data_IF_144227504161
#
_entry.id   IF_144227504161
#
_cell.length_a   1.000
_cell.length_b   1.000
_cell.length_c   1.000
_cell.angle_alpha   90.00
_cell.angle_beta   90.00
_cell.angle_gamma   90.00
#
_symmetry.space_group_name_H-M   'P 1'
#
loop_
_entity.id
_entity.type
_entity.pdbx_description
1 polymer ?
#
# COMPACT_ATOMS: atom_id res chain seq x y z
N UNK A 1 34.54 8.74 -3.12
CA UNK A 1 33.69 7.57 -3.13
C UNK A 1 32.59 7.72 -4.12
N UNK A 2 32.25 6.90 -4.41
CA UNK A 2 31.59 6.40 -5.60
C UNK A 2 29.97 6.88 -5.14
N UNK A 3 29.08 7.61 -5.25
CA UNK A 3 27.37 7.15 -4.18
C UNK A 3 27.57 6.00 -4.65
N UNK A 4 26.63 4.86 -3.25
CA UNK A 4 26.34 3.68 -3.94
C UNK A 4 25.08 3.41 -5.23
N UNK A 5 25.21 2.68 -5.49
CA UNK A 5 24.11 2.58 -6.98
C UNK A 5 23.16 1.83 -6.20
N UNK A 6 22.04 2.94 -5.82
CA UNK A 6 20.41 2.83 -5.40
C UNK A 6 19.20 2.50 -5.95
N UNK A 7 19.81 2.05 -7.49
CA UNK A 7 18.91 1.37 -8.26
C UNK A 7 19.32 -0.06 -8.00
N UNK A 8 20.57 -0.29 -7.88
CA UNK A 8 20.72 -2.30 -7.25
C UNK A 8 20.31 -2.89 -6.51
N UNK A 9 19.37 -3.78 -6.36
CA UNK A 9 18.68 -4.37 -5.72
C UNK A 9 19.61 -5.07 -4.13
N UNK A 10 20.93 -4.63 -4.76
CA UNK A 10 21.87 -5.52 -3.54
C UNK A 10 21.70 -4.81 -2.15
N UNK A 11 21.38 -3.73 -1.66
CA UNK A 11 21.32 -3.29 -0.41
C UNK A 11 20.17 -3.99 0.41
N UNK A 12 18.72 -4.56 -0.15
CA UNK A 12 17.84 -5.41 -0.11
C UNK A 12 18.21 -6.47 0.56
N UNK A 13 19.61 -7.30 0.49
CA UNK A 13 20.36 -8.50 0.64
C UNK A 13 20.69 -7.98 1.95
N UNK A 14 21.72 -6.81 1.91
CA UNK A 14 22.36 -6.40 3.02
C UNK A 14 21.46 -5.86 4.36
N UNK A 15 20.95 -6.88 5.10
CA UNK A 15 20.50 -6.91 6.38
C UNK A 15 20.51 -5.47 7.24
N UNK A 16 22.23 -5.82 7.23
CA UNK A 16 22.67 -4.73 8.14
C UNK A 16 22.70 -3.27 7.73
N UNK A 17 23.04 -3.50 6.43
CA UNK A 17 22.85 -1.61 5.54
C UNK A 17 20.69 -1.15 5.79
N UNK A 18 20.18 -1.85 5.77
CA UNK A 18 18.80 -2.12 6.14
C UNK A 18 18.50 -1.45 7.36
N UNK A 19 19.19 -2.16 8.33
CA UNK A 19 18.68 -2.32 10.13
C UNK A 19 19.02 -0.47 10.11
N UNK A 20 20.56 -0.50 9.51
CA UNK A 20 21.11 0.59 10.08
C UNK A 20 20.31 1.88 9.27
N UNK A 21 19.88 2.24 7.90
CA UNK A 21 19.31 2.56 7.55
C UNK A 21 18.11 2.94 7.48
N UNK A 22 17.23 1.87 8.50
CA UNK A 22 15.84 2.12 9.20
C UNK A 22 16.25 3.48 10.77
N UNK A 23 17.10 2.73 11.20
CA UNK A 23 17.53 3.38 12.47
C UNK A 23 18.34 4.65 12.40
N UNK A 24 18.73 4.82 11.48
CA UNK A 24 18.97 6.21 10.95
C UNK A 24 17.86 7.47 10.68
N UNK A 25 16.92 6.87 9.54
CA UNK A 25 15.80 7.28 9.60
C UNK A 25 14.91 7.99 10.58
N UNK A 26 14.33 6.60 11.32
CA UNK A 26 13.85 6.76 12.63
C UNK A 26 14.82 8.00 13.76
N UNK A 27 16.20 8.06 13.33
CA UNK A 27 16.35 9.40 14.39
C UNK A 27 15.87 10.76 13.40
N UNK A 28 15.87 11.23 12.08
CA UNK A 28 15.78 12.33 11.25
C UNK A 28 14.59 12.46 11.36
N UNK A 29 13.54 11.25 11.29
CA UNK A 29 11.63 11.48 10.87
C UNK A 29 11.18 11.50 12.26
N UNK A 30 11.49 10.88 13.29
CA UNK A 30 11.04 10.85 14.66
C UNK A 30 9.33 9.59 14.31
N UNK A 31 9.72 8.19 13.18
CA UNK A 31 8.40 8.02 12.59
C UNK A 31 9.18 6.31 13.69
N UNK A 32 8.80 5.47 14.22
CA UNK A 32 9.06 3.94 14.79
C UNK A 32 9.56 3.24 13.55
N UNK A 33 10.82 3.11 13.86
CA UNK A 33 11.46 1.89 13.11
C UNK A 33 11.00 1.13 12.15
N UNK A 34 9.65 0.20 12.90
CA UNK A 34 8.86 -1.06 12.23
C UNK A 34 7.86 -0.18 10.88
N UNK A 35 7.58 0.76 11.17
CA UNK A 35 7.02 1.85 9.98
C UNK A 35 7.89 1.87 9.13
N UNK A 36 8.91 2.70 9.85
CA UNK A 36 10.09 3.03 8.54
C UNK A 36 11.02 1.68 7.48
N UNK A 37 10.41 0.65 8.22
CA UNK A 37 10.78 -0.98 7.84
C UNK A 37 9.67 -1.11 6.59
N UNK A 38 8.44 -1.32 7.19
CA UNK A 38 7.65 -1.22 6.16
C UNK A 38 6.97 -0.59 4.87
N UNK A 39 7.38 1.09 5.08
CA UNK A 39 7.29 2.09 4.15
C UNK A 39 8.04 0.87 3.02
N UNK A 40 9.39 0.96 3.72
CA UNK A 40 10.56 0.19 2.67
C UNK A 40 10.28 -0.36 1.68
N UNK A 41 9.30 -1.37 2.30
CA UNK A 41 9.12 -2.80 1.78
C UNK A 41 7.61 -2.70 0.85
N UNK A 42 6.76 -1.39 1.28
CA UNK A 42 5.64 -0.89 0.36
C UNK A 42 6.31 -0.62 -0.62
N UNK A 43 7.00 0.25 -0.53
CA UNK A 43 7.89 1.18 -1.88
C UNK A 43 8.68 0.15 -2.77
N UNK A 44 9.27 -1.18 -2.51
CA UNK A 44 10.00 -2.26 -3.13
C UNK A 44 8.94 -3.68 -4.09
N UNK A 45 7.53 -3.30 -3.46
CA UNK A 45 6.04 -3.79 -3.91
C UNK A 45 5.34 -2.85 -5.42
N UNK A 46 5.16 -1.69 -4.21
CA UNK A 46 5.56 -0.64 -5.80
C UNK A 46 6.14 -0.64 -6.79
N UNK A 47 7.71 -0.98 -6.59
CA UNK A 47 8.54 -1.31 -8.05
C UNK A 47 8.11 -1.79 -8.86
N UNK A 48 7.61 -3.70 -8.47
CA UNK A 48 7.97 -4.13 -9.21
C UNK A 48 6.04 -4.36 -9.59
N UNK A 49 4.33 -3.47 -9.09
CA UNK A 49 3.99 -3.45 -9.41
C UNK A 49 3.43 -2.03 -10.53
N UNK A 50 4.49 -1.76 -10.37
CA UNK A 50 4.65 0.27 -11.76
C UNK A 50 4.17 -1.10 -12.82
N UNK A 51 4.53 -1.82 -13.21
CA UNK A 51 4.37 -2.02 -14.85
C UNK A 51 3.05 -2.98 -15.11
N UNK A 52 2.09 -3.37 -13.95
CA UNK A 52 1.50 -3.79 -14.44
C UNK A 52 0.57 -2.64 -15.08
N UNK A 53 -0.50 -2.95 -16.24
CA UNK A 53 -1.09 -2.25 -16.60
C UNK A 53 -3.00 -1.69 -16.06
N UNK A 54 -3.30 -0.76 -16.30
CA UNK A 54 -4.17 -0.52 -15.38
C UNK A 54 -4.62 -0.32 -13.66
N UNK A 55 -3.66 -0.44 -13.22
CA UNK A 55 -3.22 -0.69 -11.84
C UNK A 55 -3.15 0.69 -11.31
N UNK A 56 -3.92 1.66 -10.71
CA UNK A 56 -4.36 2.70 -10.21
C UNK A 56 -3.77 2.93 -8.66
N UNK A 57 -2.98 3.30 -8.03
CA UNK A 57 -2.20 3.14 -6.63
C UNK A 57 -3.42 4.60 -6.39
N UNK A 58 -3.74 4.37 -4.69
CA UNK A 58 -4.81 4.64 -4.31
C UNK A 58 -4.67 5.01 -2.86
N UNK A 59 -5.87 5.57 -2.15
CA UNK A 59 -5.69 4.77 -0.42
C UNK A 59 -4.75 6.23 0.40
N UNK A 60 -4.95 5.98 1.71
CA UNK A 60 -4.10 6.70 2.59
C UNK A 60 -2.45 6.61 1.97
N UNK A 61 -2.01 5.45 1.93
CA UNK A 61 -0.45 5.07 1.59
C UNK A 61 0.19 5.83 0.35
N UNK A 62 -0.80 5.80 -0.88
CA UNK A 62 -0.40 7.16 -2.18
C UNK A 62 -0.67 8.67 -1.23
N UNK A 63 -1.80 8.64 -0.47
CA UNK A 63 -1.27 10.46 -0.08
C UNK A 63 -0.50 10.35 0.38
N UNK A 64 0.05 9.63 1.40
CA UNK A 64 1.41 10.04 2.01
C UNK A 64 2.75 9.89 0.72
N UNK A 65 2.82 8.99 0.10
CA UNK A 65 4.33 8.64 -0.57
C UNK A 65 4.32 9.96 -1.77
N UNK A 66 3.05 9.91 -2.70
CA UNK A 66 3.06 10.69 -3.70
C UNK A 66 2.62 11.93 -3.21
N UNK A 67 1.49 13.05 -2.41
CA UNK A 67 1.48 14.28 -2.17
C UNK A 67 1.67 14.98 -0.93
N UNK A 68 2.14 14.42 0.17
CA UNK A 68 1.83 14.78 1.11
C UNK A 68 3.14 14.74 2.00
N UNK A 69 4.55 14.54 1.59
CA UNK A 69 6.00 14.08 1.80
C UNK A 69 5.69 13.87 3.53
N UNK A 70 5.42 12.50 3.21
CA UNK A 70 5.06 11.49 4.46
C UNK A 70 4.38 11.98 5.88
N UNK A 71 3.27 12.57 5.65
CA UNK A 71 2.81 13.25 7.39
C UNK A 71 2.16 11.71 7.83
N UNK A 72 2.11 10.73 7.29
CA UNK A 72 2.04 9.34 8.18
C UNK A 72 2.54 8.45 7.26
N UNK A 73 2.92 7.53 7.77
CA UNK A 73 3.29 6.12 7.64
C UNK A 73 2.13 5.24 7.48
N UNK A 74 2.12 4.09 6.86
CA UNK A 74 1.51 3.32 6.55
C UNK A 74 1.63 1.90 5.70
N UNK A 75 1.02 1.01 6.43
CA UNK A 75 1.17 -0.37 5.76
C UNK A 75 0.33 -1.33 4.94
N UNK A 76 -0.58 -0.78 4.57
CA UNK A 76 -1.42 -1.50 3.52
C UNK A 76 -0.74 -0.93 1.82
N UNK A 77 -1.13 -1.46 0.81
CA UNK A 77 -1.36 -0.98 -0.58
C UNK A 77 -2.79 -1.43 -0.81
N UNK A 78 -3.18 -0.30 -1.45
CA UNK A 78 -4.30 0.44 -2.04
C UNK A 78 -4.68 0.30 -3.40
N UNK A 79 -5.13 0.02 -4.01
CA UNK A 79 -5.46 0.14 -5.63
C UNK A 79 -6.83 -0.24 -6.32
N UNK A 80 -6.75 0.19 -7.54
CA UNK A 80 -8.12 -0.04 -8.27
C UNK A 80 -7.99 -0.10 -9.94
N UNK A 81 -8.15 -0.96 -10.07
CA UNK A 81 -8.56 -1.10 -11.77
C UNK A 81 -9.63 -1.05 -12.08
N UNK A 82 -9.63 0.23 -13.22
CA UNK A 82 -11.11 0.57 -13.41
C UNK A 82 -11.58 0.28 -14.52
N UNK A 83 -12.90 -0.50 -14.44
CA UNK A 83 -13.85 -1.77 -15.30
C UNK A 83 -15.05 -0.76 -15.90
N UNK A 84 -15.30 -0.84 -17.11
CA UNK A 84 -16.71 -0.44 -17.92
C UNK A 84 -17.88 -0.43 -16.89
N UNK A 85 -18.62 -0.10 -17.22
CA UNK A 85 -19.78 -0.18 -16.34
C UNK A 85 -20.87 -1.07 -16.79
N UNK A 86 -21.13 -2.13 -15.85
CA UNK A 86 -21.89 -3.39 -16.06
C UNK A 86 -20.87 -4.26 -16.29
N UNK A 87 -19.41 -4.42 -16.23
CA UNK A 87 -18.57 -5.21 -16.13
C UNK A 87 -18.82 -6.32 -15.75
N UNK A 88 -18.77 -8.12 -16.38
CA UNK A 88 -19.22 -9.19 -15.98
C UNK A 88 -18.05 -9.62 -15.19
N UNK A 89 -18.49 -10.50 -14.50
CA UNK A 89 -17.42 -11.02 -13.81
C UNK A 89 -16.02 -11.89 -14.73
N UNK A 90 -16.40 -12.62 -15.58
CA UNK A 90 -15.80 -12.85 -16.24
C UNK A 90 -14.55 -12.15 -16.95
N UNK A 91 -15.05 -10.61 -17.17
CA UNK A 91 -14.19 -9.73 -17.82
C UNK A 91 -13.29 -8.96 -16.97
N UNK A 92 -13.82 -8.88 -15.29
CA UNK A 92 -13.45 -8.50 -13.94
C UNK A 92 -12.08 -9.49 -14.30
N UNK A 93 -12.09 -11.20 -13.92
CA UNK A 93 -11.40 -11.91 -13.82
C UNK A 93 -10.16 -11.58 -14.96
N UNK A 94 -10.73 -11.70 -16.18
CA UNK A 94 -9.84 -11.76 -17.60
C UNK A 94 -8.79 -10.29 -17.05
N UNK A 95 -9.21 -9.04 -16.87
CA UNK A 95 -8.37 -7.95 -16.46
C UNK A 95 -7.13 -8.19 -15.26
N UNK A 96 -7.38 -9.51 -14.24
CA UNK A 96 -6.66 -9.32 -13.53
C UNK A 96 -5.48 -10.17 -13.76
N UNK A 97 -5.25 -10.88 -14.98
CA UNK A 97 -4.22 -11.51 -15.45
C UNK A 97 -2.75 -11.42 -15.12
N UNK A 98 -2.63 -9.95 -15.16
CA UNK A 98 -1.44 -9.66 -15.22
C UNK A 98 -0.96 -9.32 -13.75
N UNK A 99 -2.04 -8.91 -13.33
CA UNK A 99 -2.05 -8.82 -11.42
C UNK A 99 -1.79 -10.01 -10.99
N UNK A 100 -2.21 -10.99 -11.51
CA UNK A 100 -1.79 -12.31 -11.02
C UNK A 100 -0.62 -12.69 -11.41
N UNK A 101 -0.37 -12.57 -11.95
CA UNK A 101 1.19 -12.93 -12.56
C UNK A 101 2.16 -12.11 -11.83
N UNK A 102 2.25 -10.80 -11.77
CA UNK A 102 3.18 -9.81 -11.38
C UNK A 102 3.05 -10.62 -10.21
N UNK A 103 1.83 -10.81 -8.90
CA UNK A 103 2.01 -11.03 -7.41
C UNK A 103 2.41 -12.27 -7.68
N UNK A 104 2.24 -12.96 -8.14
CA UNK A 104 2.78 -14.72 -8.08
C UNK A 104 4.65 -14.53 -8.44
N UNK A 105 5.18 -13.82 -8.91
CA UNK A 105 6.50 -13.44 -9.31
C UNK A 105 7.42 -13.18 -7.91
N UNK A 106 6.69 -12.41 -7.25
CA UNK A 106 6.76 -11.53 -6.09
C UNK A 106 8.33 -12.46 -5.21
N UNK A 107 8.15 -13.38 -4.73
CA UNK A 107 8.78 -14.32 -4.25
C UNK A 107 10.35 -14.58 -5.14
N UNK A 108 10.16 -14.94 -6.11
CA UNK A 108 11.45 -15.17 -7.25
C UNK A 108 11.80 -13.65 -7.49
N UNK A 109 11.13 -12.37 -7.51
CA UNK A 109 12.00 -11.14 -7.79
C UNK A 109 12.44 -10.36 -6.80
N UNK A 110 11.78 -10.48 -5.42
CA UNK A 110 12.20 -9.97 -4.20
C UNK A 110 12.21 -11.27 -3.37
N UNK A 111 13.68 -12.14 -3.23
CA UNK A 111 13.77 -13.24 -2.82
C UNK A 111 13.50 -13.28 -0.79
N UNK A 112 13.36 -11.99 -0.41
CA UNK A 112 12.87 -11.56 1.36
C UNK A 112 11.58 -11.62 1.63
N UNK A 113 10.70 -11.43 0.20
CA UNK A 113 8.89 -11.54 0.47
C UNK A 113 8.69 -13.49 0.50
N UNK A 114 7.86 -13.44 0.92
CA UNK A 114 6.64 -14.88 1.21
C UNK A 114 5.44 -14.22 0.55
N UNK A 115 4.85 -15.38 -0.17
CA UNK A 115 3.24 -14.90 -0.63
C UNK A 115 2.66 -15.63 0.82
N UNK A 116 2.50 -14.73 1.78
CA UNK A 116 1.33 -15.54 2.79
C UNK A 116 0.27 -15.62 2.13
N UNK A 117 -0.81 -14.76 1.59
CA UNK A 117 -2.08 -14.99 0.59
C UNK A 117 -2.04 -14.79 -0.64
N UNK A 118 -2.21 -15.68 -1.86
CA UNK A 118 -2.35 -15.67 -3.08
C UNK A 118 -3.05 -14.85 -3.27
N UNK A 119 -3.25 -14.32 -4.58
CA UNK A 119 -3.96 -12.73 -5.32
C UNK A 119 -5.26 -13.80 -5.50
N UNK A 120 -6.26 -13.37 -4.48
CA UNK A 120 -7.89 -13.96 -4.60
C UNK A 120 -9.15 -12.96 -4.29
N UNK A 121 -9.45 -13.56 -5.87
CA UNK A 121 -10.76 -12.71 -5.99
C UNK A 121 -11.84 -13.02 -4.99
N UNK A 122 -12.84 -11.87 -4.55
CA UNK A 122 -13.51 -11.92 -3.48
C UNK A 122 -14.85 -11.09 -4.38
N UNK A 123 -15.94 -11.17 -3.49
CA UNK A 123 -17.56 -10.26 -4.26
C UNK A 123 -17.60 -10.61 -5.82
N UNK A 124 -17.75 -11.30 -6.09
CA UNK A 124 -17.93 -11.57 -7.80
C UNK A 124 -16.66 -10.91 -8.32
N UNK A 125 -15.43 -11.05 -8.37
CA UNK A 125 -14.27 -10.87 -8.51
C UNK A 125 -14.32 -9.14 -8.89
N UNK A 126 -14.77 -8.64 -8.10
CA UNK A 126 -15.23 -7.26 -7.61
C UNK A 126 -13.70 -6.42 -6.60
N UNK A 127 -13.49 -7.52 -5.55
CA UNK A 127 -12.14 -6.83 -5.19
C UNK A 127 -10.88 -8.20 -5.10
N UNK A 128 -10.15 -8.15 -4.84
CA UNK A 128 -8.70 -9.18 -4.88
C UNK A 128 -7.79 -8.52 -3.78
N UNK A 129 -7.35 -9.55 -3.07
CA UNK A 129 -6.66 -9.07 -2.14
C UNK A 129 -5.80 -10.80 -1.79
N UNK A 130 -4.50 -9.93 -1.65
CA UNK A 130 -2.97 -10.58 -1.19
C UNK A 130 -2.10 -10.12 0.05
N UNK A 131 -0.95 -10.81 0.44
CA UNK A 131 -0.93 -10.28 1.43
C UNK A 131 0.55 -11.18 1.16
N UNK A 132 1.84 -10.14 1.48
CA UNK A 132 3.41 -10.49 1.28
C UNK A 132 3.88 -10.22 2.59
N UNK A 133 4.35 -11.54 3.28
CA UNK A 133 5.25 -11.61 4.30
C UNK A 133 6.89 -11.70 4.11
N UNK A 134 7.49 -11.25 5.44
CA UNK A 134 8.56 -10.65 5.42
C UNK A 134 9.62 -11.30 6.94
N UNK A 135 10.48 -11.49 7.33
CA UNK A 135 11.17 -11.49 8.30
C UNK A 135 11.99 -9.85 8.39
N UNK A 136 11.21 -9.17 9.58
CA UNK A 136 11.63 -7.89 10.08
C UNK A 136 13.44 -8.24 10.32
N UNK A 137 14.21 -6.67 9.66
CA UNK A 137 15.31 -6.85 10.55
C UNK A 137 15.35 -5.98 11.64
N UNK A 138 14.31 -5.44 12.16
CA UNK A 138 13.93 -4.32 13.18
C UNK A 138 13.23 -5.43 14.58
N UNK A 139 12.22 -5.82 14.20
CA UNK A 139 12.03 -7.44 15.05
C UNK A 139 12.49 -8.44 15.06
N UNK A 140 12.42 -9.00 13.98
CA UNK A 140 13.02 -10.27 13.99
C UNK A 140 12.01 -10.96 13.79
N UNK A 141 10.74 -10.92 13.75
CA UNK A 141 9.36 -11.81 13.96
C UNK A 141 9.29 -11.21 12.15
N UNK A 142 7.99 -12.45 11.58
CA UNK A 142 7.35 -12.32 10.22
C UNK A 142 6.26 -11.06 10.68
N UNK A 143 6.66 -10.24 9.38
CA UNK A 143 5.45 -8.88 9.45
C UNK A 143 4.82 -9.09 7.83
N UNK A 144 3.86 -8.83 8.07
CA UNK A 144 2.93 -8.43 6.47
C UNK A 144 2.86 -7.37 6.10
N UNK A 145 2.66 -7.14 4.60
CA UNK A 145 2.30 -6.59 4.04
C UNK A 145 0.64 -6.73 2.88
N UNK A 146 -0.51 -5.69 3.15
CA UNK A 146 -1.49 -5.99 2.73
C UNK A 146 -1.54 -5.75 1.39
N UNK A 147 -2.20 -5.93 0.34
CA UNK A 147 -2.50 -5.81 -0.99
C UNK A 147 -3.96 -5.70 -1.31
N UNK A 148 -4.60 -4.85 -1.16
CA UNK A 148 -6.24 -4.70 -1.75
C UNK A 148 -6.10 -4.10 -2.95
N UNK A 149 -7.01 -4.50 -4.08
CA UNK A 149 -7.29 -4.66 -5.20
C UNK A 149 -8.79 -4.14 -5.50
N UNK A 150 -9.42 -2.78 -5.59
CA UNK A 150 -10.70 -2.70 -6.23
C UNK A 150 -11.00 -2.89 -7.56
N UNK A 151 -12.13 -3.95 -8.12
CA UNK A 151 -12.36 -3.43 -9.70
C UNK A 151 -13.47 -2.69 -9.71
N UNK A 152 -13.84 -1.80 -9.90
CA UNK A 152 -14.79 -0.20 -10.13
C UNK A 152 -15.23 0.06 -11.27
N UNK A 153 -16.13 0.88 -11.37
CA UNK A 153 -16.42 1.60 -12.41
C UNK A 153 -15.55 3.04 -12.66
N UNK A 154 -15.92 3.42 -13.46
CA UNK A 154 -14.51 4.44 -14.53
C UNK A 154 -14.13 5.13 -13.46
N UNK A 155 -12.66 5.43 -12.63
CA UNK A 155 -12.51 6.90 -12.34
C UNK A 155 -13.29 8.02 -13.02
N UNK A 156 -13.50 8.80 -12.37
CA UNK A 156 -14.14 10.10 -12.83
C UNK A 156 -13.59 11.24 -13.29
N UNK A 157 -12.01 10.74 -13.01
CA UNK A 157 -10.76 11.61 -13.14
C UNK A 157 -9.81 10.91 -13.63
N UNK A 158 -8.84 11.24 -14.88
CA UNK A 158 -8.19 10.60 -15.53
C UNK A 158 -6.67 9.89 -14.47
N UNK A 159 -6.44 8.88 -13.54
CA UNK A 159 -4.88 8.92 -13.62
C UNK A 159 -3.70 9.50 -13.59
N UNK A 160 -3.33 10.18 -12.55
CA UNK A 160 -2.23 10.75 -12.26
C UNK A 160 -1.12 9.87 -12.63
N UNK A 161 0.03 10.27 -13.58
CA UNK A 161 1.19 9.33 -13.52
C UNK A 161 2.04 10.60 -12.48
N UNK A 162 2.77 9.99 -11.22
CA UNK A 162 3.40 10.49 -10.45
C UNK A 162 4.49 9.76 -9.47
N UNK A 163 5.58 10.19 -9.24
CA UNK A 163 6.58 9.29 -8.21
C UNK A 163 6.08 9.28 -6.70
N UNK A 164 5.95 7.91 -6.56
CA UNK A 164 5.64 7.73 -5.14
C UNK A 164 7.65 7.52 -4.44
N UNK A 165 7.75 8.45 -3.35
CA UNK A 165 8.63 8.19 -2.52
C UNK A 165 9.14 7.40 -1.49
N UNK A 166 10.28 6.97 -1.21
CA UNK A 166 10.57 6.27 0.09
C UNK A 166 10.98 7.47 1.10
N UNK A 167 10.42 7.17 2.69
CA UNK A 167 10.92 7.67 3.64
C UNK A 167 12.48 7.55 4.23
N UNK A 168 12.96 5.82 3.91
CA UNK A 168 13.96 5.22 3.81
C UNK A 168 15.14 6.07 3.03
N UNK A 169 16.28 6.60 4.09
CA UNK A 169 17.26 7.43 3.92
C UNK A 169 18.35 6.70 4.13
N UNK A 170 19.54 6.20 3.35
CA UNK A 170 21.02 6.29 3.41
C UNK A 170 21.76 6.69 4.39
N UNK A 171 22.12 5.81 5.44
CA UNK A 171 23.09 6.58 6.45
C UNK A 171 23.89 7.31 6.36
N UNK A 172 24.79 7.59 5.10
CA UNK A 172 25.98 8.35 4.93
C UNK A 172 25.91 9.15 4.23
N UNK A 173 24.54 9.49 3.46
CA UNK A 173 24.87 9.89 2.47
C UNK A 173 23.10 11.20 2.41
N UNK A 174 22.25 10.47 3.60
CA UNK A 174 20.89 10.96 3.43
C UNK A 174 20.32 11.29 2.51
N UNK A 175 20.59 10.53 0.73
CA UNK A 175 19.61 9.99 0.05
C UNK A 175 18.25 9.09 -0.01
N UNK A 176 17.46 9.12 -0.57
CA UNK A 176 16.61 8.27 -0.53
C UNK A 176 17.70 6.84 -0.84
N UNK A 177 17.38 5.88 -0.33
CA UNK A 177 17.97 4.43 -0.86
C UNK A 177 17.55 3.87 -1.97
N UNK A 178 15.83 4.23 -1.88
CA UNK A 178 14.55 3.27 -3.21
C UNK A 178 14.62 4.93 -3.94
N UNK A 179 15.05 5.01 -5.57
CA UNK A 179 14.61 6.21 -6.00
C UNK A 179 13.00 6.03 -6.44
N UNK A 180 12.41 7.07 -6.45
CA UNK A 180 10.91 7.19 -6.25
C UNK A 180 10.39 6.38 -7.41
N UNK A 181 8.97 5.35 -7.39
CA UNK A 181 8.58 5.24 -8.03
C UNK A 181 7.75 5.90 -8.99
N UNK A 182 7.73 6.26 -10.68
CA UNK A 182 7.09 6.47 -11.11
C UNK A 182 5.59 5.15 -11.49
N UNK A 183 4.58 6.17 -11.06
CA UNK A 183 3.55 5.12 -11.23
C UNK A 183 2.05 5.55 -11.54
N UNK A 184 0.49 5.14 -12.03
CA UNK A 184 -0.58 5.24 -12.22
C UNK A 184 -1.37 5.52 -10.69
N UNK A 185 -1.47 7.05 -10.53
CA UNK A 185 -2.37 7.01 -9.35
C UNK A 185 -3.29 7.83 -9.00
N UNK A 186 -4.35 7.81 -8.09
CA UNK A 186 -5.52 8.87 -8.05
C UNK A 186 -4.93 10.05 -7.69
N UNK A 187 -5.52 11.37 -8.20
CA UNK A 187 -5.36 12.60 -7.75
C UNK A 187 -5.72 12.79 -6.59
N UNK A 188 -4.95 13.91 -5.88
CA UNK A 188 -4.68 14.24 -4.33
C UNK A 188 -6.29 15.05 -4.09
N UNK A 189 -7.22 15.56 -5.34
CA UNK A 189 -8.61 16.17 -5.12
C UNK A 189 -9.52 15.02 -4.71
N UNK A 190 -9.51 13.99 -5.07
CA UNK A 190 -10.43 12.67 -4.37
C UNK A 190 -10.04 12.07 -3.55
N UNK A 191 -9.08 12.16 -2.51
CA UNK A 191 -8.19 11.68 -1.22
C UNK A 191 -9.31 12.88 -0.18
N UNK A 192 -9.69 13.96 -0.47
CA UNK A 192 -10.01 14.31 0.64
C UNK A 192 -11.81 14.35 0.42
N UNK A 193 -12.26 13.76 -0.63
CA UNK A 193 -13.45 13.42 -0.82
C UNK A 193 -13.79 12.17 -0.21
N UNK A 194 -12.97 11.42 -0.20
CA UNK A 194 -13.39 9.73 0.31
C UNK A 194 -12.97 10.04 2.19
N UNK A 195 -12.45 10.58 2.96
CA UNK A 195 -11.98 10.85 4.15
C UNK A 195 -13.58 11.51 4.86
N UNK A 196 -13.87 12.63 4.49
CA UNK A 196 -15.45 12.97 4.52
C UNK A 196 -16.40 12.17 4.50
N UNK A 197 -16.38 10.93 3.37
CA UNK A 197 -17.51 10.05 3.69
C UNK A 197 -17.04 8.74 4.45
N UNK A 198 -16.14 8.70 4.61
CA UNK A 198 -16.24 7.60 6.41
C UNK A 198 -16.02 8.18 7.58
N UNK A 199 -16.14 9.39 7.62
CA UNK A 199 -16.56 10.22 8.71
C UNK A 199 -18.26 10.72 8.84
N UNK A 200 -18.72 10.56 7.29
CA UNK A 200 -20.08 10.71 7.81
C UNK A 200 -21.11 9.80 8.13
N UNK A 201 -20.35 8.17 7.69
CA UNK A 201 -21.13 7.01 8.00
C UNK A 201 -20.89 6.70 9.50
N UNK A 202 -19.58 7.12 10.40
CA UNK A 202 -19.93 7.21 11.37
C UNK A 202 -20.60 8.37 12.28
N UNK A 203 -21.29 8.98 12.01
CA UNK A 203 -22.11 10.22 11.91
C UNK A 203 -23.87 9.54 12.17
N UNK A 204 -23.79 9.02 10.64
CA UNK A 204 -24.96 8.32 10.68
C UNK A 204 -25.24 7.30 11.12
N UNK A 205 -25.03 6.92 12.20
CA UNK A 205 -25.44 5.34 13.14
C UNK A 205 -26.70 6.45 14.04
N UNK A 206 -28.18 6.08 13.83
CA UNK A 206 -28.53 6.04 14.88
C UNK A 206 -29.07 5.23 16.00
N UNK A 207 -28.37 6.32 17.23
CA UNK A 207 -28.51 5.60 18.40
C UNK A 207 -29.83 5.17 18.68
N UNK A 208 -30.29 4.30 18.34
CA UNK A 208 -31.54 3.23 18.83
C UNK A 208 -31.02 2.00 20.01
N UNK A 209 -31.84 2.37 20.77
CA UNK A 209 -32.27 2.06 22.13
C UNK A 209 -32.31 2.50 23.44
N UNK A 210 -33.34 3.36 23.99
CA UNK A 210 -33.33 3.65 25.12
C UNK A 210 -34.04 2.26 25.95
N UNK A 211 -33.02 2.08 27.32
CA UNK A 211 -33.70 1.01 27.99
C UNK A 211 -35.22 1.83 28.83
N UNK A 212 -36.22 0.60 28.63
CA UNK A 212 -37.60 0.38 29.41
C UNK A 212 -37.65 -0.10 30.32
N UNK A 213 -37.82 0.93 31.02
CA UNK A 213 -38.02 0.75 32.50
C UNK A 213 -39.22 -0.40 32.77
N UNK A 214 -39.18 -1.48 33.46
CA UNK A 214 -40.06 -2.24 33.87
C UNK A 214 -41.44 -1.26 34.93
N UNK A 215 -42.71 -1.57 35.05
CA UNK A 215 -43.59 -0.80 35.57
C UNK A 215 -43.41 -1.43 36.95
N UNK A 216 -43.34 -0.56 37.84
CA UNK A 216 -43.54 -1.33 39.39
C UNK A 216 -45.33 -1.17 39.97
N UNK A 217 -45.44 -2.18 40.48
CA UNK A 217 -46.62 -2.77 40.39
C UNK A 217 -46.31 -2.37 42.14
N UNK A 218 -47.73 -2.10 42.65
CA UNK A 218 -48.44 -2.11 44.08
C UNK A 218 -47.30 -2.06 45.07
#
# INVERSE_FOLDING_TARGET
MKAPDTDSAGWLRDRDLLRAAVAFTATQTGFAELLIEKDSICTLLLKHLASVEDLVFKGGTCLAKVHTSFYRLSEDLDFVIPMPTGATRRQRSARTADLKRAVAELPAKLPMLRLVERLRGANDSRQYLAAAGYVSVVSGIEETITLEIGLREPLLEAPLSADAATVLRHPATNAPLIAPVRLACMSLRRVHTRQAGRARKRADRPFGRALRRPPIAG
#
